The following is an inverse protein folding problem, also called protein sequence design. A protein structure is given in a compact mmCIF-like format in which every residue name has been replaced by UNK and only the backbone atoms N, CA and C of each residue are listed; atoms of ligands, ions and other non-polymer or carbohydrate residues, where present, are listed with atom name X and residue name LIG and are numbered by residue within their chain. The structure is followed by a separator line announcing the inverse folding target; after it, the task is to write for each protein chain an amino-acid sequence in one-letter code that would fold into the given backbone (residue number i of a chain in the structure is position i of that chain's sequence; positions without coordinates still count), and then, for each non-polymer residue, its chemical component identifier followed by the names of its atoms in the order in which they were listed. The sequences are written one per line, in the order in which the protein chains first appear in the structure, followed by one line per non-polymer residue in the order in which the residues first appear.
data_IF_145259289571
#
_entry.id   IF_145259289571
#
_cell.length_a   1.000
_cell.length_b   1.000
_cell.length_c   1.000
_cell.angle_alpha   90.00
_cell.angle_beta   90.00
_cell.angle_gamma   90.00
#
_symmetry.space_group_name_H-M   'P 1'
#
loop_
_entity.id
_entity.type
_entity.pdbx_description
1 polymer ?
#
# COMPACT_ATOMS: atom_id res chain seq x y z
N UNK A 1 -27.82 24.57 -51.90
CA UNK A 1 -26.58 24.19 -50.65
C UNK A 1 -25.68 24.11 -51.44
N UNK A 2 -24.39 24.51 -51.48
CA UNK A 2 -23.43 24.27 -52.37
C UNK A 2 -22.51 22.72 -52.12
N UNK A 3 -22.23 22.03 -53.05
CA UNK A 3 -21.53 20.99 -52.79
C UNK A 3 -19.96 21.23 -51.71
N UNK A 4 -19.19 21.92 -51.54
CA UNK A 4 -18.72 22.38 -50.96
C UNK A 4 -18.73 22.86 -49.51
N UNK A 5 -19.96 22.95 -49.33
CA UNK A 5 -20.35 23.38 -47.88
C UNK A 5 -20.64 21.91 -47.19
N UNK A 6 -21.10 20.66 -47.44
CA UNK A 6 -21.49 19.66 -46.99
C UNK A 6 -20.20 19.21 -46.92
N UNK A 7 -18.99 19.19 -48.06
CA UNK A 7 -17.87 18.40 -47.86
C UNK A 7 -16.82 18.70 -46.70
N UNK A 8 -16.87 20.02 -46.55
CA UNK A 8 -16.37 20.76 -45.30
C UNK A 8 -16.93 20.57 -44.27
N UNK A 9 -18.56 20.14 -43.93
CA UNK A 9 -18.96 19.70 -42.71
C UNK A 9 -18.57 18.26 -42.45
N UNK A 10 -18.58 17.48 -43.38
CA UNK A 10 -18.18 16.13 -43.16
C UNK A 10 -16.72 15.78 -42.75
N UNK A 11 -15.69 16.80 -43.68
CA UNK A 11 -14.43 16.90 -42.98
C UNK A 11 -14.25 17.63 -41.59
N UNK A 12 -15.26 18.41 -41.29
CA UNK A 12 -14.97 18.70 -39.61
C UNK A 12 -15.04 18.01 -38.89
N UNK A 13 -16.25 17.36 -38.96
CA UNK A 13 -17.22 15.80 -38.65
C UNK A 13 -15.75 15.03 -38.11
N UNK A 14 -15.03 14.62 -39.52
CA UNK A 14 -14.84 13.59 -39.36
C UNK A 14 -13.28 13.56 -38.35
N UNK A 15 -12.42 15.53 -38.47
CA UNK A 15 -11.15 15.78 -37.43
C UNK A 15 -11.81 15.60 -36.29
N UNK A 16 -13.40 16.15 -35.36
CA UNK A 16 -13.31 16.13 -34.67
C UNK A 16 -13.91 14.76 -33.73
N UNK A 17 -14.04 14.17 -34.81
CA UNK A 17 -13.88 12.58 -33.84
C UNK A 17 -12.75 12.03 -33.69
N UNK A 18 -11.88 12.70 -34.17
CA UNK A 18 -9.96 12.23 -33.90
C UNK A 18 -9.85 12.54 -32.81
N UNK A 19 -10.32 13.63 -32.00
CA UNK A 19 -9.48 14.29 -30.83
C UNK A 19 -9.98 13.46 -29.83
N UNK A 20 -11.13 12.41 -30.21
CA UNK A 20 -11.26 11.45 -28.75
C UNK A 20 -10.57 10.77 -28.30
N UNK A 21 -9.42 10.45 -28.73
CA UNK A 21 -8.43 9.30 -27.95
C UNK A 21 -7.71 9.93 -26.48
N UNK A 22 -9.24 9.73 -25.69
CA UNK A 22 -8.28 9.83 -24.48
C UNK A 22 -7.40 8.92 -23.94
N UNK A 23 -6.45 9.65 -23.94
CA UNK A 23 -5.49 8.56 -23.08
C UNK A 23 -5.30 7.50 -22.08
N UNK A 24 -5.76 6.48 -23.14
CA UNK A 24 -6.10 5.13 -22.14
C UNK A 24 -4.74 4.73 -21.34
N UNK A 25 -4.00 5.73 -20.57
CA UNK A 25 -2.85 5.14 -20.17
C UNK A 25 -3.43 4.35 -18.87
N UNK A 26 -3.96 3.30 -19.17
CA UNK A 26 -4.11 1.67 -18.73
C UNK A 26 -2.38 1.66 -17.54
N UNK A 27 -2.12 2.91 -16.98
CA UNK A 27 -1.39 2.93 -16.01
C UNK A 27 -1.07 1.50 -14.93
N UNK A 28 -0.43 0.41 -15.38
CA UNK A 28 -0.36 -0.64 -14.29
C UNK A 28 -0.25 -0.01 -13.15
N UNK A 29 -0.88 -0.66 -12.25
CA UNK A 29 -0.30 -0.91 -10.46
C UNK A 29 1.16 -1.28 -10.72
N UNK A 30 2.02 -0.31 -10.01
CA UNK A 30 3.18 -0.92 -10.05
C UNK A 30 2.99 -2.21 -8.96
N UNK A 31 4.26 -3.32 -9.12
CA UNK A 31 4.19 -4.29 -8.31
C UNK A 31 5.19 -3.71 -7.36
N UNK A 32 4.85 -4.25 -6.09
CA UNK A 32 5.24 -4.03 -4.60
C UNK A 32 7.02 -4.72 -4.75
N UNK A 33 7.85 -4.43 -4.30
CA UNK A 33 9.15 -5.34 -3.68
C UNK A 33 8.39 -6.16 -2.51
N UNK A 34 9.26 -7.80 -2.53
CA UNK A 34 9.16 -8.21 -1.35
C UNK A 34 9.56 -7.59 -0.08
N UNK A 35 9.24 -7.45 1.05
CA UNK A 35 9.41 -6.46 2.31
C UNK A 35 10.45 -7.08 2.94
N UNK A 36 11.44 -6.00 3.37
CA UNK A 36 12.20 -6.68 4.26
C UNK A 36 11.97 -6.28 5.51
N UNK A 37 12.01 -7.03 6.76
CA UNK A 37 11.59 -7.00 8.11
C UNK A 37 12.56 -7.45 9.09
N UNK A 38 12.36 -6.91 10.31
CA UNK A 38 13.01 -7.72 11.35
C UNK A 38 12.28 -8.41 12.70
N UNK A 39 12.23 -8.94 13.20
CA UNK A 39 11.27 -9.29 14.76
C UNK A 39 12.44 -9.09 15.59
N UNK A 40 11.76 -7.71 16.92
CA UNK A 40 12.72 -7.73 17.67
C UNK A 40 11.38 -8.36 19.39
N UNK A 41 11.91 -8.47 20.55
CA UNK A 41 11.47 -8.36 21.46
C UNK A 41 12.27 -7.31 22.73
N UNK A 42 11.07 -6.21 22.54
CA UNK A 42 11.10 -4.67 23.35
C UNK A 42 10.75 -4.97 24.34
N UNK A 43 11.98 -5.28 25.56
CA UNK A 43 11.73 -5.05 26.74
C UNK A 43 11.92 -3.53 27.65
N UNK A 44 10.74 -3.10 28.31
CA UNK A 44 10.89 -1.87 28.72
C UNK A 44 10.49 -2.36 30.75
N UNK A 45 11.13 -2.84 31.16
CA UNK A 45 10.68 -3.35 32.70
C UNK A 45 10.63 -2.15 33.55
N UNK A 46 9.77 -2.22 34.48
CA UNK A 46 9.26 -1.40 35.63
C UNK A 46 9.33 -1.59 37.15
N UNK A 47 9.56 -0.64 37.67
CA UNK A 47 9.08 -1.29 39.30
C UNK A 47 8.15 -0.06 39.80
N UNK A 48 7.40 -0.95 40.46
CA UNK A 48 6.01 0.09 41.29
C UNK A 48 6.44 -0.06 42.48
N UNK A 49 6.96 1.35 43.06
CA UNK A 49 7.04 1.65 44.58
C UNK A 49 5.79 1.27 45.55
N UNK A 50 6.00 0.58 46.34
CA UNK A 50 5.16 0.82 47.76
C UNK A 50 4.20 2.00 47.75
N UNK A 51 2.78 2.00 48.03
CA UNK A 51 2.59 2.84 48.28
C UNK A 51 1.42 2.56 49.63
N UNK A 52 1.14 4.17 50.48
CA UNK A 52 0.20 3.65 51.58
C UNK A 52 -0.58 4.58 51.33
N UNK A 53 -2.34 3.97 51.69
CA UNK A 53 -3.17 5.05 51.96
C UNK A 53 -4.44 4.88 53.33
N UNK A 54 -4.28 5.60 53.92
CA UNK A 54 -5.51 6.03 55.08
C UNK A 54 -6.79 5.51 54.53
N UNK A 55 -8.01 4.14 55.16
CA UNK A 55 -9.03 3.63 54.76
C UNK A 55 -9.74 5.32 55.50
N UNK A 56 -10.63 5.60 54.75
CA UNK A 56 -11.30 6.89 55.10
C UNK A 56 -12.80 6.21 56.36
N UNK A 57 -12.87 4.58 56.29
CA UNK A 57 -13.95 4.57 57.34
C UNK A 57 -13.36 4.06 58.47
N UNK A 58 -11.81 3.72 58.90
CA UNK A 58 -11.36 3.11 60.05
C UNK A 58 -10.29 3.93 60.23
N UNK A 59 -9.47 4.70 59.42
CA UNK A 59 -8.46 5.21 60.19
C UNK A 59 -6.99 4.94 59.82
N UNK A 60 -7.15 3.55 59.48
CA UNK A 60 -6.06 2.39 59.52
C UNK A 60 -5.33 2.37 58.21
N UNK A 61 -3.82 2.83 58.33
CA UNK A 61 -3.30 2.47 56.98
C UNK A 61 -2.99 1.30 56.19
N UNK A 62 -3.66 1.89 54.92
CA UNK A 62 -3.68 0.22 53.77
C UNK A 62 -2.19 0.30 53.22
N UNK A 63 -1.19 -1.02 53.53
CA UNK A 63 0.04 -1.03 52.46
C UNK A 63 -0.30 -1.63 51.29
N UNK A 64 0.08 -0.79 50.48
CA UNK A 64 0.12 -1.38 48.73
C UNK A 64 1.38 -1.58 48.53
N UNK A 65 1.77 -3.32 48.34
CA UNK A 65 3.11 -3.46 48.30
C UNK A 65 3.17 -3.41 46.70
N UNK A 66 4.63 -2.77 46.65
CA UNK A 66 5.35 -2.52 45.31
C UNK A 66 5.64 -3.92 44.83
N UNK A 67 5.79 -3.83 43.37
CA UNK A 67 5.90 -4.81 42.18
C UNK A 67 6.84 -4.63 41.71
N UNK A 68 7.01 -5.46 40.65
CA UNK A 68 8.04 -5.28 39.35
C UNK A 68 7.65 -5.74 38.25
N UNK A 69 7.13 -4.83 37.08
CA UNK A 69 6.31 -5.11 36.02
C UNK A 69 7.47 -5.62 34.91
N UNK A 70 7.54 -6.63 34.31
CA UNK A 70 7.85 -7.73 32.91
C UNK A 70 7.38 -7.24 32.25
N UNK A 71 7.81 -5.44 31.06
CA UNK A 71 6.85 -5.17 30.65
C UNK A 71 7.31 -5.56 29.18
N UNK A 72 7.01 -6.55 28.26
CA UNK A 72 7.61 -7.03 26.99
C UNK A 72 6.99 -6.82 25.67
N UNK A 73 7.36 -7.09 24.66
CA UNK A 73 6.18 -6.49 23.47
C UNK A 73 6.87 -7.21 22.30
N UNK A 74 6.49 -7.21 21.50
CA UNK A 74 7.23 -7.74 20.43
C UNK A 74 6.94 -7.30 19.10
N UNK A 75 7.94 -7.07 18.71
CA UNK A 75 7.88 -5.60 17.53
C UNK A 75 7.87 -6.40 16.16
N UNK A 76 7.00 -6.27 15.20
CA UNK A 76 7.64 -6.38 13.66
C UNK A 76 7.77 -5.41 12.97
N UNK A 77 9.08 -4.77 12.69
CA UNK A 77 9.80 -3.47 11.86
C UNK A 77 9.69 -3.95 10.55
N UNK A 78 8.61 -3.62 9.54
CA UNK A 78 8.90 -3.40 8.28
C UNK A 78 9.58 -2.48 7.45
N UNK A 79 10.68 -2.33 6.81
CA UNK A 79 11.03 -1.32 6.33
C UNK A 79 10.20 -0.77 5.00
N UNK A 80 9.60 0.45 4.95
CA UNK A 80 8.99 1.20 4.01
C UNK A 80 9.36 1.10 3.21
N UNK A 81 8.54 1.07 1.84
CA UNK A 81 9.06 1.01 0.69
C UNK A 81 9.09 2.27 -0.10
N UNK A 82 9.47 2.84 -1.20
CA UNK A 82 8.85 3.95 -1.77
C UNK A 82 7.91 4.05 -2.43
N UNK A 83 6.65 4.69 -2.11
CA UNK A 83 5.36 4.37 -2.59
C UNK A 83 4.34 5.60 -2.09
N UNK A 84 3.79 6.75 -3.19
CA UNK A 84 3.11 7.84 -2.67
C UNK A 84 1.47 7.45 -3.07
N UNK A 85 0.59 7.60 -2.07
CA UNK A 85 -0.42 7.44 -2.66
C UNK A 85 -0.90 7.89 -3.28
N UNK A 86 -1.84 7.67 -4.34
CA UNK A 86 -2.60 8.81 -5.35
C UNK A 86 -4.06 8.00 -5.91
N UNK A 87 -4.78 8.60 -6.29
CA UNK A 87 -6.32 8.05 -6.47
C UNK A 87 -6.81 7.98 -7.82
N UNK A 88 -7.04 6.58 -8.03
CA UNK A 88 -7.98 6.28 -9.56
C UNK A 88 -9.20 6.81 -9.00
N UNK A 89 -10.19 6.66 -10.78
CA UNK A 89 -11.52 6.74 -10.80
C UNK A 89 -11.99 5.09 -11.17
N UNK A 90 -12.37 4.26 -10.63
CA UNK A 90 -12.83 3.16 -11.49
C UNK A 90 -14.58 2.85 -10.72
N UNK A 91 -15.05 2.54 -12.20
CA UNK A 91 -16.80 2.14 -12.07
C UNK A 91 -17.49 3.46 -11.20
N UNK A 92 -17.21 4.92 -11.46
CA UNK A 92 -17.70 5.74 -11.13
C UNK A 92 -17.69 5.91 -9.42
N UNK A 93 -16.65 5.54 -8.78
CA UNK A 93 -16.10 5.59 -7.66
C UNK A 93 -14.71 6.41 -7.65
N UNK A 94 -14.59 6.82 -6.43
CA UNK A 94 -12.53 7.52 -6.38
C UNK A 94 -12.20 6.58 -5.29
N UNK A 95 -11.12 5.59 -5.39
CA UNK A 95 -9.99 4.78 -4.56
C UNK A 95 -8.97 5.70 -4.80
N UNK A 96 -8.52 5.12 -3.62
CA UNK A 96 -7.23 5.71 -2.80
C UNK A 96 -6.37 4.56 -2.91
N UNK A 97 -5.05 3.87 -4.27
CA UNK A 97 -4.11 3.47 -3.99
C UNK A 97 -3.10 3.74 -3.36
N UNK A 98 -2.79 2.44 -2.53
CA UNK A 98 -2.07 2.69 -0.78
C UNK A 98 -1.42 0.97 -0.86
N UNK A 99 0.00 1.33 -0.49
CA UNK A 99 0.76 -0.21 0.03
C UNK A 99 0.00 -0.10 1.21
N UNK A 100 0.02 -1.73 1.43
CA UNK A 100 -0.35 -2.64 2.40
C UNK A 100 0.38 -3.59 2.42
N UNK A 101 0.37 -4.42 4.29
CA UNK A 101 1.16 -5.79 4.91
C UNK A 101 -0.06 -6.38 5.15
N UNK A 102 0.45 -7.83 4.29
CA UNK A 102 -0.45 -9.42 4.71
C UNK A 102 0.53 -9.39 5.62
N UNK A 103 0.33 -9.69 7.01
CA UNK A 103 1.36 -10.85 7.71
C UNK A 103 0.75 -12.21 7.84
N UNK A 104 1.72 -13.22 7.75
CA UNK A 104 0.99 -14.63 8.33
C UNK A 104 2.19 -14.83 9.61
N UNK A 105 1.72 -16.15 10.52
CA UNK A 105 1.99 -16.61 11.17
C UNK A 105 2.01 -18.17 11.13
N UNK A 106 2.90 -19.17 11.68
CA UNK A 106 2.38 -20.41 11.71
C UNK A 106 3.60 -20.67 12.97
N UNK A 107 3.11 -21.64 14.00
CA UNK A 107 3.63 -22.26 14.96
C UNK A 107 4.78 -23.29 14.55
N UNK A 108 6.02 -23.71 14.77
CA UNK A 108 7.09 -24.88 14.16
C UNK A 108 6.49 -25.80 14.16
N UNK A 109 5.64 -26.20 15.42
CA UNK A 109 4.79 -27.60 14.91
C UNK A 109 3.50 -27.75 14.03
N UNK A 110 2.86 -26.26 13.64
CA UNK A 110 2.08 -26.33 12.92
C UNK A 110 2.16 -26.29 11.21
N UNK A 111 1.04 -26.85 10.65
CA UNK A 111 1.14 -26.79 9.17
C UNK A 111 0.35 -26.01 8.30
N UNK A 112 -0.28 -24.83 9.17
CA UNK A 112 -1.54 -24.05 8.90
C UNK A 112 -0.75 -22.65 9.26
N UNK A 113 -0.69 -21.83 8.15
CA UNK A 113 -0.62 -20.38 8.56
C UNK A 113 -1.81 -19.57 8.66
N UNK A 114 -1.66 -19.03 9.78
CA UNK A 114 -2.86 -17.71 10.26
C UNK A 114 -2.50 -16.51 10.05
N UNK A 115 -3.69 -15.54 9.48
CA UNK A 115 -3.07 -14.41 9.43
C UNK A 115 -2.83 -13.70 10.61
N UNK A 116 -2.29 -12.41 10.52
CA UNK A 116 -2.19 -11.46 11.62
C UNK A 116 -3.28 -11.06 11.18
N UNK A 117 -4.13 -10.60 12.41
CA UNK A 117 -5.53 -9.88 12.03
C UNK A 117 -6.83 -10.77 11.58
N UNK A 118 -7.48 -11.61 11.30
CA UNK A 118 -7.89 -12.59 11.03
C UNK A 118 -8.86 -11.44 9.29
N UNK A 119 -8.37 -12.19 8.62
CA UNK A 119 -8.35 -11.35 6.92
C UNK A 119 -8.38 -9.36 6.81
N UNK A 120 -8.30 -9.09 5.33
CA UNK A 120 -7.89 -7.72 5.25
C UNK A 120 -9.44 -7.50 5.35
N UNK A 121 -10.38 -7.58 6.49
CA UNK A 121 -11.94 -7.70 6.99
C UNK A 121 -12.09 -7.41 8.40
N UNK A 122 -11.07 -6.84 9.30
CA UNK A 122 -11.49 -6.40 10.26
C UNK A 122 -11.86 -5.16 10.01
N UNK A 123 -12.38 -4.89 11.15
CA UNK A 123 -13.86 -3.46 10.97
C UNK A 123 -12.52 -2.36 11.11
N UNK A 124 -11.08 -2.52 11.26
CA UNK A 124 -10.11 -1.86 10.95
C UNK A 124 -9.40 -1.87 10.47
N UNK A 125 -9.25 -2.75 9.31
CA UNK A 125 -8.88 -2.12 8.03
C UNK A 125 -7.70 -3.05 7.78
N UNK A 126 -6.67 -3.18 6.32
CA UNK A 126 -5.88 -3.49 6.41
C UNK A 126 -4.71 -2.53 6.81
N UNK A 127 -3.47 -3.38 7.42
CA UNK A 127 -1.87 -2.75 7.39
C UNK A 127 -1.58 -1.85 6.76
N UNK A 128 -1.57 -0.21 6.67
CA UNK A 128 -1.07 0.79 6.06
C UNK A 128 0.28 0.79 5.96
N UNK A 129 0.82 1.58 4.92
CA UNK A 129 2.37 1.72 5.33
C UNK A 129 2.45 2.75 5.96
N UNK A 130 3.12 2.44 7.50
CA UNK A 130 3.26 4.31 7.76
C UNK A 130 4.19 5.07 7.22
N UNK A 131 3.63 6.31 6.54
CA UNK A 131 4.41 7.20 5.40
C UNK A 131 5.20 7.86 6.05
N UNK A 132 5.40 8.17 6.74
CA UNK A 132 6.30 9.79 7.51
C UNK A 132 7.26 9.19 8.39
N UNK A 133 7.30 7.21 7.89
CA UNK A 133 8.34 6.71 9.12
C UNK A 133 9.29 6.08 7.71
N UNK A 134 10.44 5.47 8.44
CA UNK A 134 11.41 4.48 7.91
C UNK A 134 10.73 3.06 7.99
N UNK A 135 10.25 2.86 9.00
CA UNK A 135 9.66 1.44 9.57
C UNK A 135 8.16 1.50 9.86
N UNK A 136 7.19 0.63 9.49
CA UNK A 136 6.25 0.12 10.07
C UNK A 136 5.92 -0.36 11.10
N UNK A 137 5.86 -0.40 12.47
CA UNK A 137 6.00 -0.61 13.50
C UNK A 137 4.70 -1.78 13.61
N UNK A 138 5.02 -2.88 14.03
CA UNK A 138 3.48 -4.08 14.11
C UNK A 138 3.86 -5.20 15.55
N UNK A 139 3.12 -4.72 16.37
CA UNK A 139 2.60 -5.40 18.11
C UNK A 139 1.85 -6.81 17.82
N UNK A 140 2.66 -7.95 18.20
CA UNK A 140 1.66 -8.74 17.73
C UNK A 140 1.95 -9.67 18.28
N UNK A 141 2.20 -9.48 20.14
CA UNK A 141 1.99 -10.10 21.51
C UNK A 141 0.63 -11.02 21.69
N UNK A 142 -0.56 -10.48 21.23
CA UNK A 142 -1.75 -11.27 21.18
C UNK A 142 -1.82 -12.05 20.31
N UNK A 143 -1.29 -12.83 19.25
CA UNK A 143 -1.04 -13.52 18.55
C UNK A 143 -0.05 -14.66 18.69
N UNK A 144 0.61 -14.92 19.79
CA UNK A 144 1.75 -15.60 20.12
C UNK A 144 1.72 -16.61 21.60
N UNK A 145 2.11 -17.62 21.26
CA UNK A 145 2.45 -18.89 22.32
C UNK A 145 3.21 -17.98 23.17
N UNK A 146 3.20 -18.38 25.10
CA UNK A 146 3.85 -18.40 25.52
C UNK A 146 5.28 -18.28 26.15
N UNK A 147 5.86 -19.42 24.55
CA UNK A 147 6.30 -19.78 24.32
C UNK A 147 6.78 -21.12 23.24
N UNK A 148 7.78 -21.32 22.75
CA UNK A 148 8.16 -22.07 21.39
C UNK A 148 8.45 -21.39 20.39
N UNK A 149 8.60 -21.71 19.31
CA UNK A 149 8.88 -21.05 17.80
C UNK A 149 7.49 -20.91 17.17
N UNK A 150 8.03 -19.33 16.00
CA UNK A 150 6.68 -18.94 15.47
C UNK A 150 7.50 -18.45 14.02
N UNK A 151 7.54 -19.31 13.08
CA UNK A 151 7.32 -18.54 11.34
C UNK A 151 6.44 -17.20 11.35
N UNK A 152 7.27 -16.26 10.69
CA UNK A 152 6.55 -15.20 10.41
C UNK A 152 7.01 -14.99 8.72
N UNK A 153 5.87 -14.69 7.79
CA UNK A 153 6.33 -13.96 6.70
C UNK A 153 5.30 -13.09 6.78
N UNK A 154 5.50 -11.74 5.83
CA UNK A 154 5.49 -10.58 5.03
C UNK A 154 4.72 -10.27 3.27
N UNK A 155 3.65 -9.95 3.27
CA UNK A 155 3.78 -9.54 1.59
C UNK A 155 2.95 -8.21 1.79
N UNK A 156 3.93 -7.45 0.91
CA UNK A 156 3.28 -5.84 -0.06
C UNK A 156 2.35 -6.50 -0.77
N UNK A 157 1.28 -5.59 -0.79
CA UNK A 157 0.10 -5.20 -1.55
C UNK A 157 -0.01 -3.63 -1.48
N UNK A 158 0.12 -3.46 -3.43
CA UNK A 158 -0.32 -2.17 -3.78
C UNK A 158 -1.91 -2.44 -4.39
N UNK A 159 -2.54 -1.23 -3.92
CA UNK A 159 -3.75 -1.39 -3.96
C UNK A 159 -4.77 -0.60 -3.45
N UNK A 160 -6.17 -0.46 -3.43
CA UNK A 160 -7.09 -0.17 -3.11
C UNK A 160 -7.95 -1.23 -2.29
N UNK A 161 -8.21 -0.52 -1.03
CA UNK A 161 -9.26 -1.77 -0.18
C UNK A 161 -10.76 -1.41 -0.62
N UNK A 162 -11.38 -2.46 -0.76
CA UNK A 162 -13.29 -2.25 -1.07
C UNK A 162 -14.11 -3.21 -0.46
N UNK A 163 -15.21 -3.04 0.23
CA UNK A 163 -15.79 -4.00 1.41
C UNK A 163 -16.60 -4.70 0.38
N UNK A 164 -16.72 -6.32 0.37
CA UNK A 164 -17.73 -7.42 -0.47
C UNK A 164 -18.68 -7.56 0.79
N UNK A 165 -19.73 -7.19 -0.09
CA UNK A 165 -21.07 -7.02 -0.06
C UNK A 165 -21.41 -8.80 0.72
N UNK A 166 -21.35 -9.47 1.78
CA UNK A 166 -21.65 -10.89 1.71
C UNK A 166 -23.15 -11.27 2.52
N UNK A 167 -24.04 -11.54 1.99
CA UNK A 167 -25.09 -12.36 2.54
C UNK A 167 -25.75 -11.24 3.65
N UNK A 168 -25.49 -9.88 4.10
CA UNK A 168 -25.96 -8.83 4.62
C UNK A 168 -26.10 -9.16 6.45
N UNK A 169 -25.10 -9.44 6.59
CA UNK A 169 -24.03 -9.70 8.24
C UNK A 169 -23.52 -8.07 8.24
N UNK A 170 -23.41 -7.28 9.54
CA UNK A 170 -22.59 -6.77 9.89
C UNK A 170 -21.82 -6.88 9.94
N UNK A 171 -20.59 -6.08 9.25
CA UNK A 171 -19.22 -6.21 9.06
C UNK A 171 -18.60 -6.25 7.50
N UNK A 172 -18.71 -5.97 6.78
CA UNK A 172 -18.25 -6.06 5.12
C UNK A 172 -16.52 -6.45 5.32
N UNK A 173 -16.55 -7.99 4.96
CA UNK A 173 -14.61 -7.74 4.77
C UNK A 173 -14.39 -7.46 3.70
N UNK A 174 -12.82 -6.21 4.01
CA UNK A 174 -12.65 -5.60 3.15
C UNK A 174 -11.69 -6.82 2.40
N UNK A 175 -11.29 -5.90 0.93
CA UNK A 175 -10.13 -6.96 -0.47
C UNK A 175 -9.07 -5.79 -0.52
N UNK A 176 -8.57 -6.10 -0.95
CA UNK A 176 -7.26 -5.42 -1.43
C UNK A 176 -7.07 -5.74 -3.10
N UNK A 177 -7.47 -4.99 -4.00
CA UNK A 177 -7.66 -5.11 -5.28
C UNK A 177 -6.42 -4.76 -6.06
N UNK A 178 -5.09 -5.10 -6.58
CA UNK A 178 -4.06 -4.32 -7.06
C UNK A 178 -3.15 -5.73 -7.36
N UNK A 179 -1.49 -5.56 -6.73
CA UNK A 179 -0.58 -5.94 -6.82
C UNK A 179 -0.11 -6.21 -6.16
N UNK A 180 0.90 -7.30 -5.84
CA UNK A 180 1.21 -8.45 -4.30
C UNK A 180 2.83 -8.58 -4.77
N UNK A 181 3.64 -8.32 -4.14
CA UNK A 181 5.30 -8.41 -3.95
C UNK A 181 5.14 -10.45 -4.28
N UNK A 182 4.45 -11.10 -3.89
CA UNK A 182 4.64 -12.18 -3.22
C UNK A 182 5.16 -12.33 -1.73
N UNK A 183 5.38 -13.36 -0.87
CA UNK A 183 5.69 -13.46 0.37
C UNK A 183 7.11 -13.58 1.12
N UNK A 184 7.74 -12.56 1.52
CA UNK A 184 8.85 -12.81 2.22
C UNK A 184 9.46 -14.18 2.55
N UNK A 185 10.96 -13.86 2.46
CA UNK A 185 11.41 -15.51 3.64
C UNK A 185 11.00 -15.37 5.09
N UNK A 186 11.29 -16.44 5.46
CA UNK A 186 10.49 -16.75 6.56
C UNK A 186 11.60 -16.64 7.81
N UNK A 187 10.96 -15.50 8.67
CA UNK A 187 11.68 -15.34 9.74
C UNK A 187 11.14 -16.20 11.26
N UNK A 188 12.07 -16.85 11.62
CA UNK A 188 11.71 -18.00 12.82
C UNK A 188 11.47 -17.04 14.51
N UNK A 189 11.14 -16.33 14.99
CA UNK A 189 11.27 -15.81 16.31
C UNK A 189 10.81 -17.00 17.31
N UNK A 190 12.21 -17.04 18.26
CA UNK A 190 11.49 -17.94 19.84
C UNK A 190 11.27 -16.90 20.93
N UNK A 191 10.37 -17.72 21.58
CA UNK A 191 9.96 -17.16 22.79
C UNK A 191 10.13 -18.12 23.67
N UNK A 192 10.56 -17.08 25.30
CA UNK A 192 10.81 -18.07 26.04
C UNK A 192 12.22 -17.93 26.32
N UNK A 193 12.98 -18.20 25.32
CA UNK A 193 14.28 -18.27 25.92
C UNK A 193 14.79 -16.80 26.05
N UNK A 194 15.17 -16.33 27.39
CA UNK A 194 16.09 -15.08 27.63
C UNK A 194 16.86 -14.71 26.29
N UNK A 195 16.71 -14.10 25.45
CA UNK A 195 17.52 -13.53 24.45
C UNK A 195 18.43 -12.93 24.89
N UNK A 196 19.53 -13.32 24.99
CA UNK A 196 20.91 -12.16 25.56
C UNK A 196 21.08 -11.36 24.01
N UNK A 197 20.65 -10.40 24.35
CA UNK A 197 20.44 -8.97 23.45
C UNK A 197 21.53 -9.61 22.33
N UNK A 198 21.14 -10.02 20.95
CA UNK A 198 21.95 -10.41 19.64
C UNK A 198 22.50 -8.90 19.74
N UNK A 199 23.70 -9.00 19.07
CA UNK A 199 24.19 -7.52 18.23
C UNK A 199 23.70 -7.03 17.14
N UNK A 200 23.38 -5.70 17.61
CA UNK A 200 22.62 -4.88 16.50
C UNK A 200 23.14 -5.12 15.32
N UNK A 201 21.79 -5.62 14.89
CA UNK A 201 21.46 -5.74 13.31
C UNK A 201 22.64 -4.67 12.32
N UNK A 202 23.80 -5.06 12.00
CA UNK A 202 24.53 -4.14 10.76
C UNK A 202 23.33 -3.78 9.56
N UNK A 203 22.87 -2.82 9.75
CA UNK A 203 21.48 -2.39 8.52
C UNK A 203 22.66 -2.71 7.43
N UNK A 204 22.55 -3.21 6.66
CA UNK A 204 22.97 -3.24 5.08
C UNK A 204 22.72 -2.10 4.47
N UNK A 205 23.76 -1.52 4.46
CA UNK A 205 23.34 0.05 3.07
C UNK A 205 23.16 -0.55 2.11
N UNK A 206 21.89 -0.49 2.11
CA UNK A 206 20.85 -0.56 0.75
C UNK A 206 21.42 0.53 -0.41
N UNK A 207 22.32 1.09 -1.23
CA UNK A 207 22.21 2.11 -2.02
C UNK A 207 20.43 2.11 -2.75
N UNK A 208 20.09 3.01 -2.01
CA UNK A 208 18.51 3.41 -2.68
C UNK A 208 18.46 4.48 -3.61
N UNK A 209 18.17 3.41 -4.61
CA UNK A 209 18.26 4.23 -5.96
C UNK A 209 16.47 3.95 -6.43
N UNK A 210 16.45 5.11 -6.10
CA UNK A 210 14.67 5.32 -6.20
C UNK A 210 14.63 5.00 -7.82
N UNK A 211 13.57 4.55 -7.83
CA UNK A 211 13.04 4.41 -9.45
C UNK A 211 12.15 5.98 -9.27
N UNK A 212 13.57 6.88 -9.90
CA UNK A 212 12.46 8.22 -9.95
C UNK A 212 12.06 7.89 -11.82
N UNK A 213 11.15 6.97 -12.21
CA UNK A 213 10.68 6.92 -13.33
C UNK A 213 9.43 8.14 -13.06
N UNK A 214 9.53 9.08 -13.01
CA UNK A 214 8.86 10.34 -13.94
C UNK A 214 8.11 9.29 -14.87
N UNK A 215 6.75 9.44 -15.28
CA UNK A 215 6.48 8.90 -16.53
C UNK A 215 7.13 9.48 -17.63
N UNK A 216 8.15 9.16 -18.47
CA UNK A 216 8.25 9.58 -19.56
C UNK A 216 6.52 9.68 -20.46
N UNK A 217 6.11 10.74 -20.64
CA UNK A 217 5.01 10.79 -21.56
C UNK A 217 6.20 10.86 -22.75
N UNK A 218 6.34 9.78 -23.01
CA UNK A 218 7.30 9.52 -24.25
C UNK A 218 6.89 10.76 -25.34
N UNK A 219 8.35 11.49 -25.78
CA UNK A 219 8.13 12.69 -26.50
C UNK A 219 7.79 12.25 -27.99
N UNK A 220 8.00 11.36 -28.09
CA UNK A 220 7.58 10.43 -29.56
C UNK A 220 6.00 10.68 -29.65
N UNK A 221 4.99 10.23 -29.20
CA UNK A 221 3.73 10.39 -28.94
C UNK A 221 3.14 11.79 -29.26
N UNK A 222 4.09 12.67 -28.60
CA UNK A 222 3.68 14.15 -28.46
C UNK A 222 3.77 14.84 -30.34
N UNK A 223 4.89 14.26 -30.65
CA UNK A 223 6.00 14.92 -31.55
C UNK A 223 4.92 14.22 -32.60
N UNK A 224 4.23 12.65 -32.89
CA UNK A 224 3.61 11.95 -33.83
C UNK A 224 2.01 12.63 -33.94
N UNK A 225 1.58 13.14 -33.10
CA UNK A 225 0.57 14.09 -32.49
C UNK A 225 0.34 14.97 -33.70
N UNK A 226 1.36 15.72 -33.43
CA UNK A 226 1.64 17.33 -33.70
C UNK A 226 1.90 17.05 -35.42
N UNK A 227 2.83 15.87 -36.05
CA UNK A 227 2.90 15.18 -37.32
C UNK A 227 1.57 15.62 -37.93
N UNK A 228 0.78 14.71 -37.43
CA UNK A 228 -0.28 14.11 -38.47
C UNK A 228 -1.31 15.84 -38.17
N UNK A 229 -1.60 16.46 -37.34
CA UNK A 229 -2.09 17.34 -37.79
C UNK A 229 -1.69 18.63 -38.73
N UNK A 230 -0.06 18.20 -38.48
CA UNK A 230 0.03 19.71 -39.32
C UNK A 230 -0.23 18.92 -41.03
N UNK A 231 0.24 17.67 -41.32
CA UNK A 231 0.15 16.96 -42.69
C UNK A 231 -1.47 17.56 -42.79
N UNK A 232 -2.41 17.28 -42.34
CA UNK A 232 -3.93 16.86 -42.20
C UNK A 232 -3.97 18.39 -42.55
N UNK A 233 -3.84 19.40 -41.77
CA UNK A 233 -3.71 20.92 -42.18
C UNK A 233 -3.26 21.32 -43.30
N UNK A 234 -2.23 21.05 -43.75
CA UNK A 234 -1.46 21.46 -45.60
C UNK A 234 -2.27 20.53 -46.57
N UNK A 235 -2.88 19.49 -46.32
CA UNK A 235 -3.64 18.51 -47.12
C UNK A 235 -4.92 19.68 -47.50
N UNK A 236 -5.63 19.69 -46.38
CA UNK A 236 -6.71 20.94 -46.69
C UNK A 236 -6.81 22.24 -47.12
N UNK A 237 -5.40 22.66 -46.73
CA UNK A 237 -5.49 24.08 -47.12
C UNK A 237 -4.96 24.00 -48.79
N UNK A 238 -3.80 22.56 -49.12
CA UNK A 238 -3.69 22.64 -50.49
C UNK A 238 -4.96 22.64 -50.99
N UNK A 239 -5.63 21.38 -50.98
CA UNK A 239 -7.55 21.39 -51.58
C UNK A 239 -8.08 22.70 -51.88
N UNK A 240 -8.27 23.25 -50.46
CA UNK A 240 -8.74 24.71 -51.11
C UNK A 240 -8.54 25.70 -52.08
N UNK A 241 -7.00 25.57 -51.67
CA UNK A 241 -6.40 26.66 -52.75
C UNK A 241 -6.45 25.90 -54.19
N UNK A 242 -6.76 25.03 -54.45
CA UNK A 242 -6.87 24.52 -55.59
C UNK A 242 -8.29 24.61 -56.18
N UNK A 243 -9.23 24.34 -55.39
CA UNK A 243 -10.31 24.07 -55.86
C UNK A 243 -11.04 25.60 -56.09
N UNK A 244 -10.52 26.48 -55.37
CA UNK A 244 -10.37 28.37 -55.67
C UNK A 244 -9.88 28.51 -57.08
N UNK A 245 -8.35 28.10 -57.39
CA UNK A 245 -8.13 28.64 -58.63
C UNK A 245 -8.30 27.72 -60.04
N UNK A 246 -9.42 26.87 -59.61
CA UNK A 246 -10.31 25.86 -61.18
C UNK A 246 -11.42 26.61 -61.51
N UNK A 247 -11.82 27.33 -60.52
CA UNK A 247 -13.09 28.43 -60.38
C UNK A 247 -12.58 29.48 -61.59
#
# INVERSE_FOLDING_TARGET
MSKALTLMLFTLLTLSSLVMVGSVFAQSTPKPSVPEFTIKIVSAPYDVPTTHSIDPYTGEEITHPGYHVENKTTQIWIENQAFMPYQIYENDAEWTINLFYNIRLKGAFSQDWFYFRYHNGSSDGNLRQAYDFEYTVVLIDSYLPPEGKVDVQIEALIGYEHGVITGGFPGTPRIITGESSGWSEIQTLTIGESQTSSPEPTIPTSPSQMPNEEPELSEQEVILGTVVIIAIVGAGLGLLLYLIKRK
#
